data_IF_697420809784
#
_entry.id   IF_697420809784
#
_cell.length_a   1.000
_cell.length_b   1.000
_cell.length_c   1.000
_cell.angle_alpha   90.00
_cell.angle_beta   90.00
_cell.angle_gamma   90.00
#
_symmetry.space_group_name_H-M   'P 1'
#
loop_
_entity.id
_entity.type
_entity.pdbx_description
1 polymer ?
#
# COMPACT_ATOMS: atom_id res chain seq x y z
N UNK A 1 -20.39 -13.76 -12.15
CA UNK A 1 -19.21 -13.20 -12.50
C UNK A 1 -18.21 -14.02 -11.04
N UNK A 2 -17.29 -15.07 -10.70
CA UNK A 2 -17.45 -15.41 -9.60
C UNK A 2 -16.10 -14.43 -9.43
N UNK A 3 -15.70 -13.86 -8.07
CA UNK A 3 -14.75 -13.08 -7.55
C UNK A 3 -14.09 -14.45 -6.70
N UNK A 4 -13.31 -14.96 -7.33
CA UNK A 4 -12.63 -15.59 -6.73
C UNK A 4 -11.31 -14.87 -5.65
N UNK A 5 -11.82 -14.65 -4.68
CA UNK A 5 -10.86 -14.33 -3.55
C UNK A 5 -9.65 -15.21 -3.22
N UNK A 6 -8.84 -15.32 -4.22
CA UNK A 6 -7.44 -16.40 -3.82
C UNK A 6 -6.76 -15.35 -2.55
N UNK A 7 -7.43 -16.06 -1.54
CA UNK A 7 -6.64 -15.74 -0.31
C UNK A 7 -4.72 -15.94 -0.30
N UNK A 8 -4.36 -14.33 -0.65
CA UNK A 8 -2.60 -14.07 -0.34
C UNK A 8 -2.94 -13.40 1.04
N UNK A 9 -3.81 -13.98 2.22
CA UNK A 9 -4.66 -12.42 3.27
C UNK A 9 -3.71 -12.56 4.33
N UNK A 10 -2.28 -13.46 4.27
CA UNK A 10 -1.75 -13.54 5.99
C UNK A 10 -1.22 -12.24 5.61
N UNK A 11 -0.16 -11.51 4.72
CA UNK A 11 0.93 -10.89 4.82
C UNK A 11 0.49 -9.55 4.37
N UNK A 12 -0.47 -9.53 3.37
CA UNK A 12 -0.85 -8.17 3.27
C UNK A 12 -1.97 -7.32 4.23
N UNK A 13 -2.36 -8.27 4.83
CA UNK A 13 -3.61 -7.61 5.90
C UNK A 13 -2.47 -7.22 7.19
N UNK A 14 -1.82 -8.10 7.27
CA UNK A 14 -0.88 -7.64 8.34
C UNK A 14 -0.09 -6.45 8.30
N UNK A 15 0.51 -6.29 6.93
CA UNK A 15 1.34 -5.26 6.43
C UNK A 15 0.73 -3.94 6.85
N UNK A 16 -0.73 -3.90 6.09
CA UNK A 16 -2.02 -2.91 6.21
C UNK A 16 -2.23 -2.58 7.59
N UNK A 17 -2.07 -3.45 8.46
CA UNK A 17 -2.75 -3.39 10.12
C UNK A 17 -1.71 -2.10 10.59
N UNK A 18 -0.43 -3.00 10.09
CA UNK A 18 1.08 -2.34 10.90
C UNK A 18 1.12 -1.04 10.52
N UNK A 19 1.14 -0.84 9.08
CA UNK A 19 0.76 0.85 8.57
C UNK A 19 -0.16 1.43 9.08
N UNK A 20 -1.17 1.21 9.80
CA UNK A 20 -2.50 1.87 10.23
C UNK A 20 -2.41 2.28 11.30
N UNK A 21 -1.52 0.94 12.19
CA UNK A 21 -1.51 0.73 13.75
C UNK A 21 -0.59 2.09 14.81
N UNK A 22 -0.30 3.20 13.58
CA UNK A 22 0.53 4.48 14.20
C UNK A 22 1.96 3.51 14.82
N UNK A 23 2.13 2.16 14.83
CA UNK A 23 3.50 1.58 14.69
C UNK A 23 4.33 1.41 13.65
N UNK A 24 3.79 1.87 12.74
CA UNK A 24 4.48 2.20 11.08
C UNK A 24 5.65 2.73 11.31
N UNK A 25 7.01 2.40 10.60
CA UNK A 25 8.05 3.04 10.45
C UNK A 25 7.77 4.25 10.14
N UNK A 26 8.50 5.36 11.04
CA UNK A 26 8.26 6.99 10.75
C UNK A 26 8.78 7.58 8.75
N UNK A 27 9.37 6.30 8.30
CA UNK A 27 9.67 6.59 7.17
C UNK A 27 8.19 6.51 6.20
N UNK A 28 6.95 6.04 6.81
CA UNK A 28 5.60 6.06 5.85
C UNK A 28 4.72 6.63 6.06
N UNK A 29 4.48 7.41 7.78
CA UNK A 29 4.29 8.11 8.32
C UNK A 29 3.58 9.42 6.94
N UNK A 30 2.44 10.32 7.13
CA UNK A 30 2.13 10.82 6.47
C UNK A 30 1.66 10.80 4.43
N UNK A 31 2.05 9.59 4.40
CA UNK A 31 2.69 9.13 2.26
C UNK A 31 1.45 8.59 1.87
N UNK A 32 0.83 8.74 0.34
CA UNK A 32 0.75 7.69 -0.03
C UNK A 32 1.35 6.42 -0.64
N UNK A 33 0.99 5.16 0.06
CA UNK A 33 1.94 4.02 -0.15
C UNK A 33 0.88 3.04 -0.83
N UNK A 34 1.68 1.92 -1.95
CA UNK A 34 0.66 1.25 -2.39
C UNK A 34 1.89 -0.39 -1.90
N UNK A 35 1.14 -0.90 -1.75
CA UNK A 35 1.17 -2.80 -1.27
C UNK A 35 0.71 -3.28 -2.23
N UNK A 36 2.49 -4.22 -2.67
CA UNK A 36 2.02 -5.56 -3.53
C UNK A 36 2.71 -6.42 -3.52
N UNK A 37 2.21 -7.63 -3.17
CA UNK A 37 3.42 -8.79 -2.78
C UNK A 37 4.31 -9.10 -1.75
N UNK A 38 3.60 -8.39 -0.78
CA UNK A 38 3.62 -8.03 0.55
C UNK A 38 4.33 -7.35 0.93
N UNK A 39 4.99 -6.22 -0.18
CA UNK A 39 6.03 -4.90 0.11
C UNK A 39 4.93 -4.05 -0.51
N UNK A 40 5.47 -2.67 1.01
CA UNK A 40 4.97 -1.20 0.87
C UNK A 40 5.99 -0.70 -0.09
N UNK A 41 5.41 0.06 -0.81
CA UNK A 41 5.87 1.61 -2.16
C UNK A 41 5.74 2.55 -1.15
N UNK A 42 6.44 3.65 -1.16
CA UNK A 42 5.69 5.03 -1.33
C UNK A 42 5.61 5.47 -2.75
N UNK A 43 4.51 6.31 -2.39
CA UNK A 43 4.28 6.89 -4.08
C UNK A 43 4.91 8.56 -3.65
N UNK A 44 5.50 8.90 -5.02
CA UNK A 44 6.27 10.41 -5.17
C UNK A 44 4.79 10.90 -4.82
N UNK A 45 5.00 12.31 -4.28
CA UNK A 45 4.21 13.62 -4.32
C UNK A 45 3.89 14.05 -6.13
N UNK A 46 4.32 13.48 -6.56
CA UNK A 46 3.91 13.77 -8.57
C UNK A 46 3.38 12.19 -8.75
N UNK A 47 2.23 13.27 -9.31
CA UNK A 47 1.45 12.00 -10.08
C UNK A 47 1.54 11.61 -11.76
N UNK A 48 2.37 12.11 -12.45
CA UNK A 48 3.27 11.03 -12.99
C UNK A 48 4.08 10.17 -12.44
N UNK A 49 4.75 10.47 -11.80
CA UNK A 49 5.52 9.36 -11.17
C UNK A 49 5.34 8.24 -10.19
N UNK A 50 4.22 8.56 -9.92
CA UNK A 50 3.24 7.44 -9.05
C UNK A 50 2.79 6.75 -9.78
N UNK A 51 2.12 7.66 -11.11
CA UNK A 51 1.31 6.30 -12.30
C UNK A 51 2.68 5.39 -13.05
N UNK A 52 3.52 5.92 -13.09
CA UNK A 52 5.02 4.86 -13.82
C UNK A 52 5.18 3.73 -12.66
N UNK A 53 5.34 4.25 -11.24
CA UNK A 53 5.46 3.07 -10.64
C UNK A 53 4.60 2.37 -9.96
N UNK A 54 3.13 2.92 -10.18
CA UNK A 54 2.60 1.97 -10.47
C UNK A 54 2.19 0.72 -11.22
N UNK A 55 2.51 1.55 -12.60
CA UNK A 55 2.42 0.56 -13.86
C UNK A 55 3.36 -0.52 -14.02
N UNK A 56 4.70 0.35 -13.13
CA UNK A 56 5.67 -0.81 -13.22
C UNK A 56 5.35 -1.72 -12.05
N UNK A 57 4.91 -1.65 -10.61
CA UNK A 57 5.06 -2.55 -10.27
C UNK A 57 3.81 -3.72 -10.26
N UNK A 58 2.60 -3.18 -11.30
CA UNK A 58 1.64 -3.88 -12.12
C UNK A 58 2.42 -4.91 -13.43
N UNK A 59 3.19 -4.63 -14.03
CA UNK A 59 3.90 -5.44 -14.71
C UNK A 59 5.02 -6.47 -14.04
N UNK A 60 5.56 -6.04 -12.89
CA UNK A 60 6.26 -7.14 -12.08
C UNK A 60 5.51 -8.04 -11.53
N UNK A 61 4.20 -7.90 -10.73
CA UNK A 61 3.06 -8.24 -10.41
C UNK A 61 2.57 -9.02 -10.90
N UNK A 62 1.93 -9.54 -12.08
CA UNK A 62 0.57 -9.76 -13.02
C UNK A 62 -0.10 -9.63 -12.44
N UNK A 63 -0.27 -10.87 -11.68
CA UNK A 63 -1.20 -12.21 -10.92
C UNK A 63 -2.06 -11.08 -8.99
N UNK A 64 -1.41 -10.06 -9.20
CA UNK A 64 -1.40 -9.46 -7.73
C UNK A 64 -2.06 -8.00 -8.09
N UNK A 65 -2.87 -7.57 -7.14
CA UNK A 65 -3.59 -6.59 -6.82
C UNK A 65 -3.16 -5.25 -5.85
N UNK A 66 -2.59 -4.73 -6.52
CA UNK A 66 -2.49 -3.46 -5.56
C UNK A 66 -3.23 -2.53 -4.73
N UNK A 67 -2.78 -2.78 -3.24
CA UNK A 67 -3.46 -2.24 -2.50
C UNK A 67 -2.80 -0.15 -2.16
N UNK A 68 -3.73 0.78 -2.92
CA UNK A 68 -3.18 2.03 -2.71
C UNK A 68 -4.03 2.28 -0.90
N UNK A 69 -3.47 2.88 -0.37
CA UNK A 69 -3.44 3.44 1.51
C UNK A 69 -2.56 4.67 1.34
N UNK A 70 -3.92 5.64 2.34
CA UNK A 70 -2.42 6.55 2.91
C UNK A 70 -2.47 6.27 4.00
N UNK A 71 -1.50 6.56 4.99
CA UNK A 71 -0.54 6.08 6.09
C UNK A 71 -0.94 7.60 7.15
N UNK A 72 -1.59 7.57 8.08
CA UNK A 72 -1.81 9.03 8.63
C UNK A 72 -0.70 9.16 9.68
N UNK A 73 -0.43 10.59 9.74
CA UNK A 73 0.50 10.59 10.91
C UNK A 73 -0.35 10.47 12.08
N UNK A 74 0.32 10.20 13.30
CA UNK A 74 -0.27 9.86 14.69
C UNK A 74 -0.95 11.62 14.86
N UNK A 75 -0.57 12.99 14.74
CA UNK A 75 -1.00 13.83 14.99
C UNK A 75 -2.42 14.55 13.96
N UNK A 76 -2.97 13.52 12.65
CA UNK A 76 -4.07 13.83 12.23
C UNK A 76 -4.58 12.75 12.11
N UNK A 77 -5.15 11.87 13.03
CA UNK A 77 -5.89 11.15 13.18
C UNK A 77 -6.85 12.04 14.29
N UNK A 78 -8.19 12.28 13.36
CA UNK A 78 -9.14 12.97 13.56
C UNK A 78 -9.51 11.99 14.04
N UNK A 79 -10.57 12.09 15.49
CA UNK A 79 -11.15 11.17 16.38
C UNK A 79 -12.61 11.53 15.76
#
# INVERSE_FOLDING_TARGET
MLIRVITMKDNTDKLIDKLLSGKAAKKYQGKQVVIIAGKAHILPDNDKASVELVNKLEKKYPKQIPHLLFVPRPETYIL
#
